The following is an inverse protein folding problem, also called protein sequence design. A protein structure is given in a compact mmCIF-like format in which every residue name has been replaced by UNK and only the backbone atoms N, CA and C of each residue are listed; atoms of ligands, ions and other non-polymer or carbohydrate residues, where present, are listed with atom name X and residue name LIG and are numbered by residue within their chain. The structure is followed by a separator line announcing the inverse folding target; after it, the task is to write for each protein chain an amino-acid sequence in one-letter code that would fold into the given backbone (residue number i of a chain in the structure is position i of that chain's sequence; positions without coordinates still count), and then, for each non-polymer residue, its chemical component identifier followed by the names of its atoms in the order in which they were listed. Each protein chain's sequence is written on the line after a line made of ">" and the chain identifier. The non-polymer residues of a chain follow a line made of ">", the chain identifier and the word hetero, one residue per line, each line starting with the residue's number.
data_IF_677087001853
#
_entry.id   IF_677087001853
#
_cell.length_a   1.000
_cell.length_b   1.000
_cell.length_c   1.000
_cell.angle_alpha   90.00
_cell.angle_beta   90.00
_cell.angle_gamma   90.00
#
_symmetry.space_group_name_H-M   'P 1'
#
loop_
_entity.id
_entity.type
_entity.pdbx_description
1 polymer ?
#
# COMPACT_ATOMS: atom_id res chain seq x y z
N UNK A 1 -2.95 1.68 11.80
CA UNK A 1 -3.28 0.26 11.51
C UNK A 1 -3.46 -0.18 10.31
N UNK A 2 -3.67 0.88 9.58
CA UNK A 2 -3.46 0.86 7.89
C UNK A 2 -1.85 1.32 7.58
N UNK A 3 -1.25 2.03 8.08
CA UNK A 3 0.33 2.49 8.02
C UNK A 3 0.95 0.85 8.25
N UNK A 4 0.44 0.83 9.50
CA UNK A 4 1.67 -0.62 10.06
C UNK A 4 1.66 -1.74 9.22
N UNK A 5 0.27 -2.14 8.73
CA UNK A 5 -0.05 -3.18 7.85
C UNK A 5 1.02 -3.62 6.95
N UNK A 6 1.23 -1.99 6.24
CA UNK A 6 1.63 -2.07 4.51
C UNK A 6 3.67 -1.93 4.97
N UNK A 7 3.79 -1.27 5.97
CA UNK A 7 5.70 -1.71 6.77
C UNK A 7 5.66 -2.63 6.62
N UNK A 8 4.62 -3.55 7.66
CA UNK A 8 5.00 -5.21 7.74
C UNK A 8 4.69 -5.92 6.42
N UNK A 9 3.96 -5.84 5.17
CA UNK A 9 3.70 -6.06 4.01
C UNK A 9 5.19 -6.10 3.05
N UNK A 10 5.39 -4.41 2.94
CA UNK A 10 6.83 -3.92 2.51
C UNK A 10 8.05 -4.57 2.87
N UNK A 11 8.49 -4.68 4.31
CA UNK A 11 9.00 -4.90 5.01
C UNK A 11 9.67 -6.51 4.68
N UNK A 12 8.67 -7.66 4.39
CA UNK A 12 8.69 -8.84 4.23
C UNK A 12 9.31 -8.76 2.83
N UNK A 13 8.28 -7.89 2.04
CA UNK A 13 9.29 -8.01 0.50
C UNK A 13 10.37 -7.64 0.15
N UNK A 14 10.60 -6.67 1.64
CA UNK A 14 12.18 -6.51 0.90
C UNK A 14 13.20 -7.22 1.95
N UNK A 15 13.03 -7.29 2.80
CA UNK A 15 14.31 -8.05 3.84
C UNK A 15 13.92 -9.57 3.94
N UNK A 16 12.92 -10.31 3.90
CA UNK A 16 12.57 -11.55 3.62
C UNK A 16 12.26 -12.22 2.40
N UNK A 17 11.48 -11.85 1.18
CA UNK A 17 11.70 -12.48 -0.29
C UNK A 17 12.54 -11.81 -1.02
N UNK A 18 12.99 -10.78 -1.00
CA UNK A 18 13.69 -9.73 -2.36
C UNK A 18 13.51 -9.59 -3.46
N UNK A 19 14.03 -8.91 -4.14
CA UNK A 19 13.14 -8.75 -5.51
C UNK A 19 13.18 -9.47 -6.41
N UNK A 20 14.05 -10.81 -6.53
CA UNK A 20 13.88 -11.79 -7.64
C UNK A 20 12.59 -12.32 -7.26
N UNK A 21 12.09 -12.96 -6.19
CA UNK A 21 11.04 -13.25 -5.27
C UNK A 21 9.73 -12.44 -6.25
N UNK A 22 9.98 -11.35 -5.90
CA UNK A 22 8.90 -10.43 -6.45
C UNK A 22 8.73 -10.44 -8.19
N UNK A 23 9.71 -9.96 -8.92
CA UNK A 23 9.96 -10.51 -9.86
C UNK A 23 9.08 -11.27 -10.32
N UNK A 24 9.06 -12.35 -9.82
CA UNK A 24 8.38 -14.03 -10.02
C UNK A 24 6.65 -13.62 -10.00
N UNK A 25 6.16 -12.75 -8.70
CA UNK A 25 4.76 -12.63 -8.38
C UNK A 25 4.11 -11.41 -9.50
N UNK A 26 5.02 -10.16 -10.10
CA UNK A 26 4.52 -9.40 -10.47
C UNK A 26 4.53 -10.35 -11.69
N UNK A 27 5.72 -10.94 -12.39
CA UNK A 27 5.27 -11.95 -13.65
C UNK A 27 3.68 -12.77 -13.77
N UNK A 28 3.79 -13.57 -12.46
CA UNK A 28 2.74 -14.73 -12.50
C UNK A 28 1.16 -13.86 -12.28
N UNK A 29 1.11 -12.06 -12.04
CA UNK A 29 -0.02 -11.39 -12.06
C UNK A 29 -0.08 -10.92 -13.65
N UNK A 30 0.74 -11.25 -14.35
CA UNK A 30 0.84 -10.26 -15.70
C UNK A 30 0.93 -8.89 -15.76
N UNK A 31 1.66 -8.73 -14.88
CA UNK A 31 1.60 -7.20 -14.95
C UNK A 31 3.06 -6.78 -15.50
N UNK A 32 3.40 -5.76 -16.68
CA UNK A 32 4.11 -5.54 -17.58
C UNK A 32 5.72 -4.74 -16.49
N UNK A 33 6.95 -5.35 -17.36
CA UNK A 33 7.80 -5.05 -16.28
C UNK A 33 8.18 -5.45 -15.11
N UNK A 34 8.13 -6.59 -14.75
CA UNK A 34 8.15 -7.28 -13.37
C UNK A 34 9.23 -6.77 -12.34
N UNK A 35 10.42 -7.01 -13.12
CA UNK A 35 11.22 -5.98 -12.08
C UNK A 35 11.09 -4.72 -11.56
N UNK A 36 10.50 -3.76 -12.44
CA UNK A 36 10.42 -2.84 -12.11
C UNK A 36 9.04 -2.95 -11.02
N UNK A 37 8.08 -3.18 -11.66
CA UNK A 37 6.64 -3.32 -10.61
C UNK A 37 7.19 -3.80 -9.48
N UNK A 38 7.40 -5.17 -9.36
CA UNK A 38 8.26 -5.67 -7.80
C UNK A 38 9.02 -4.59 -7.22
N UNK A 39 9.90 -3.74 -7.63
CA UNK A 39 10.43 -2.62 -6.52
C UNK A 39 9.72 -1.41 -6.58
N UNK A 40 8.91 -0.78 -7.17
CA UNK A 40 7.39 0.17 -7.05
C UNK A 40 6.31 -0.21 -5.76
N UNK A 41 6.20 -1.83 -6.21
CA UNK A 41 5.15 -1.96 -4.67
C UNK A 41 5.93 -2.18 -3.46
N UNK A 42 7.56 -2.85 -3.40
CA UNK A 42 7.74 -3.02 -2.82
C UNK A 42 7.93 -1.57 -1.91
N UNK A 43 8.15 -0.62 -2.06
CA UNK A 43 8.59 0.58 -1.76
C UNK A 43 7.44 1.38 -1.41
N UNK A 44 6.44 1.41 -2.54
CA UNK A 44 4.99 1.72 -2.14
C UNK A 44 4.23 1.54 -0.80
N UNK A 45 4.32 -0.25 -0.75
CA UNK A 45 4.13 -0.42 0.43
C UNK A 45 4.67 -0.14 1.70
N UNK A 46 6.37 -0.44 2.08
CA UNK A 46 7.35 0.22 2.51
C UNK A 46 7.07 1.76 3.44
N UNK A 47 7.57 2.48 2.18
CA UNK A 47 7.84 4.10 2.88
C UNK A 47 6.23 4.64 2.28
N UNK A 48 5.19 4.26 1.80
CA UNK A 48 3.49 4.91 1.94
C UNK A 48 3.12 4.36 3.55
N UNK A 49 3.63 3.40 3.48
CA UNK A 49 3.21 2.39 4.43
C UNK A 49 3.59 3.20 6.45
N UNK A 50 5.15 3.60 6.18
CA UNK A 50 5.65 4.57 7.30
C UNK A 50 4.93 5.68 7.03
N UNK A 51 4.86 6.43 5.78
CA UNK A 51 4.48 7.88 5.48
C UNK A 51 3.04 7.83 6.32
N UNK A 52 2.15 6.85 5.80
CA UNK A 52 1.22 6.57 6.79
C UNK A 52 0.71 6.57 7.97
N UNK A 53 1.77 6.04 8.82
CA UNK A 53 2.00 5.75 10.33
C UNK A 53 2.40 7.36 10.88
N UNK A 54 3.22 7.69 10.29
CA UNK A 54 3.58 9.15 11.17
C UNK A 54 2.90 9.93 10.57
N UNK A 55 2.00 10.02 9.82
CA UNK A 55 1.24 10.83 9.06
C UNK A 55 1.69 12.09 8.00
N UNK A 56 2.16 11.76 7.53
CA UNK A 56 3.29 12.75 6.23
C UNK A 56 3.43 12.13 4.96
N UNK A 57 2.77 13.22 4.32
CA UNK A 57 2.05 13.50 2.81
C UNK A 57 0.85 12.59 2.91
N UNK A 58 0.31 12.19 3.62
CA UNK A 58 -0.80 11.43 3.93
C UNK A 58 -1.55 11.20 2.76
N UNK A 59 -1.77 12.38 2.53
CA UNK A 59 -3.30 11.97 0.98
C UNK A 59 -2.51 11.88 -0.13
N UNK A 60 -0.96 11.66 -0.58
CA UNK A 60 -0.26 11.20 -1.86
C UNK A 60 -0.28 9.92 -1.24
N UNK A 61 0.60 9.51 0.02
CA UNK A 61 1.08 8.19 -0.05
C UNK A 61 -0.16 7.25 0.21
N UNK A 62 -1.93 7.28 0.92
CA UNK A 62 -2.88 6.84 1.29
C UNK A 62 -3.56 6.67 -0.92
N UNK A 63 -3.35 7.56 -1.52
CA UNK A 63 -3.55 7.49 -3.05
C UNK A 63 -2.80 6.57 -3.37
N UNK A 64 -1.85 6.64 -3.56
CA UNK A 64 -0.56 5.49 -4.33
C UNK A 64 -0.81 4.10 -3.11
N UNK A 65 -1.16 3.97 -2.16
CA UNK A 65 -1.38 2.49 -1.72
C UNK A 65 -2.64 2.11 -2.12
N UNK A 66 -3.64 2.64 -2.40
CA UNK A 66 -5.40 2.45 -2.63
C UNK A 66 -4.81 1.91 -4.36
N UNK A 67 -4.20 2.77 -5.28
CA UNK A 67 -4.24 2.87 -6.45
C UNK A 67 -3.56 0.98 -6.16
N UNK A 68 -2.28 0.97 -5.76
CA UNK A 68 -1.42 -0.22 -5.55
C UNK A 68 -2.18 -1.65 -4.99
N UNK A 69 -3.58 -1.19 -4.07
CA UNK A 69 -4.29 -2.46 -3.82
C UNK A 69 -5.29 -2.54 -4.60
N UNK A 70 -5.73 -1.59 -5.46
CA UNK A 70 -6.95 -1.78 -6.42
C UNK A 70 -6.00 -2.72 -7.67
N UNK A 71 -4.77 -2.34 -8.02
CA UNK A 71 -3.89 -3.46 -9.12
C UNK A 71 -4.09 -5.10 -8.27
N UNK A 72 -3.66 -4.87 -6.88
CA UNK A 72 -3.47 -6.55 -6.53
C UNK A 72 -4.99 -7.03 -6.30
N UNK A 73 -5.98 -6.21 -5.85
CA UNK A 73 -7.51 -6.99 -6.38
C UNK A 73 -7.25 -7.33 -7.48
N UNK A 74 -7.25 -6.85 -8.82
CA UNK A 74 -7.74 -7.15 -9.44
C UNK A 74 -7.09 -7.86 -10.32
N UNK A 75 -5.44 -8.16 -10.42
CA UNK A 75 -4.25 -9.05 -11.20
C UNK A 75 -3.79 -10.01 -10.34
N UNK A 76 -3.96 -10.15 -8.32
CA UNK A 76 -3.80 -11.38 -7.79
C UNK A 76 -4.72 -11.92 -7.28
N UNK A 77 -5.80 -11.05 -6.42
CA UNK A 77 -6.95 -11.57 -5.46
C UNK A 77 -8.39 -11.87 -6.29
N UNK A 78 -8.32 -11.37 -7.30
CA UNK A 78 -9.59 -11.29 -7.80
C UNK A 78 -10.18 -12.72 -7.99
N UNK A 79 -9.30 -13.75 -8.89
CA UNK A 79 -9.79 -15.70 -8.99
C UNK A 79 -10.12 -16.05 -7.65
N UNK A 80 -9.77 -15.53 -6.76
CA UNK A 80 -9.79 -16.17 -5.27
C UNK A 80 -11.33 -16.03 -4.47
N UNK A 81 -12.23 -15.27 -4.51
CA UNK A 81 -13.53 -14.73 -4.24
C UNK A 81 -12.98 -14.16 -3.10
N UNK A 82 -13.79 -14.04 -2.04
CA UNK A 82 -13.75 -12.91 -1.25
C UNK A 82 -12.79 -13.30 0.18
N UNK A 83 -13.33 -14.60 0.94
CA UNK A 83 -12.69 -14.53 1.72
C UNK A 83 -11.09 -14.85 1.48
N UNK A 84 -10.24 -14.60 3.01
CA UNK A 84 -9.07 -15.06 3.36
C UNK A 84 -8.81 -16.95 2.94
N UNK A 85 -7.64 -17.01 2.97
CA UNK A 85 -6.19 -16.40 2.99
C UNK A 85 -5.87 -15.45 1.20
N UNK A 86 -6.54 -15.83 0.42
CA UNK A 86 -6.41 -15.63 -0.79
C UNK A 86 -7.52 -14.36 -1.62
N UNK A 87 -8.37 -14.31 -0.62
CA UNK A 87 -9.47 -13.32 -1.24
C UNK A 87 -9.31 -12.02 -0.97
N UNK A 88 -10.35 -11.45 -2.08
CA UNK A 88 -9.73 -9.72 -2.05
C UNK A 88 -10.25 -9.19 -0.55
N UNK A 89 -11.14 -9.71 0.20
CA UNK A 89 -11.37 -9.00 1.89
C UNK A 89 -10.34 -8.12 2.51
N UNK A 90 -9.19 -8.88 2.37
CA UNK A 90 -8.27 -7.83 2.83
C UNK A 90 -7.88 -6.62 2.06
N UNK A 91 -7.49 -6.70 0.97
CA UNK A 91 -7.05 -5.93 -0.06
C UNK A 91 -7.74 -4.66 -0.48
N UNK A 92 -9.36 -5.19 -0.01
CA UNK A 92 -10.43 -4.31 -0.22
C UNK A 92 -10.34 -3.58 0.91
N UNK A 93 -10.38 -4.25 2.00
CA UNK A 93 -10.49 -3.61 3.09
C UNK A 93 -9.63 -2.32 3.69
N UNK A 94 -8.44 -2.76 3.48
CA UNK A 94 -6.88 -2.22 3.42
C UNK A 94 -6.71 -0.79 2.55
N UNK A 95 -7.15 -1.13 0.50
CA UNK A 95 -7.60 -0.41 0.08
C UNK A 95 -8.52 0.51 0.13
N UNK A 96 -9.57 0.31 0.93
CA UNK A 96 -10.72 1.23 1.02
C UNK A 96 -10.50 2.13 1.87
N UNK A 97 -9.35 2.08 2.86
CA UNK A 97 -8.93 2.67 4.04
C UNK A 97 -7.45 3.78 4.20
N UNK A 98 -7.06 3.31 2.50
CA UNK A 98 -6.41 3.81 2.28
C UNK A 98 -6.54 5.11 1.87
N UNK A 99 -7.70 5.17 0.74
CA UNK A 99 -8.29 5.67 -0.02
C UNK A 99 -9.03 6.58 0.40
N UNK A 100 -9.62 6.45 1.89
CA UNK A 100 -10.35 7.38 2.77
C UNK A 100 -9.33 8.21 3.69
N UNK A 101 -8.48 7.55 3.80
CA UNK A 101 -7.38 8.52 4.63
C UNK A 101 -6.75 9.77 3.40
N UNK A 102 -6.24 8.90 2.24
CA UNK A 102 -6.61 9.92 0.95
C UNK A 102 -7.41 11.16 0.94
N UNK A 103 -8.44 11.11 1.05
CA UNK A 103 -9.40 12.06 1.00
C UNK A 103 -9.83 12.74 1.96
N UNK A 104 -9.81 12.36 3.37
CA UNK A 104 -9.71 12.89 4.56
C UNK A 104 -9.07 13.81 4.76
N UNK A 105 -7.60 13.51 4.18
CA UNK A 105 -6.35 13.86 4.89
C UNK A 105 -6.02 13.20 6.21
N UNK A 106 -4.73 13.81 6.39
CA UNK A 106 -3.94 13.36 7.72
C UNK A 106 -4.89 14.27 8.97
N UNK A 107 -4.92 13.38 10.42
CA UNK A 107 -5.23 13.91 11.58
C UNK A 107 -4.71 14.72 11.92
N UNK A 108 -5.57 15.01 13.14
CA UNK A 108 -5.28 16.34 13.94
C UNK A 108 -3.46 16.19 14.60
N UNK A 109 -3.42 14.77 14.79
CA UNK A 109 -1.80 14.73 15.63
C UNK A 109 -0.99 14.33 14.72
N UNK A 110 -1.28 14.36 13.06
CA UNK A 110 -0.18 14.00 12.28
C UNK A 110 1.00 14.87 12.28
N UNK A 111 2.08 14.78 11.63
CA UNK A 111 3.46 15.03 11.02
C UNK A 111 2.94 16.21 9.85
N UNK A 112 2.04 15.88 9.10
CA UNK A 112 1.04 17.03 8.14
C UNK A 112 1.05 18.32 9.02
N UNK A 113 -0.17 17.96 10.12
CA UNK A 113 -0.53 18.68 10.52
C UNK A 113 0.50 19.70 11.59
N UNK A 114 1.67 19.30 12.09
CA UNK A 114 2.79 19.89 12.62
C UNK A 114 3.68 20.89 11.66
N UNK A 115 3.96 20.06 10.87
CA UNK A 115 4.19 20.60 9.61
C UNK A 115 4.00 22.28 8.99
N UNK A 116 2.15 21.72 8.55
CA UNK A 116 1.81 22.75 7.61
C UNK A 116 0.41 22.98 8.10
N UNK A 117 0.45 22.93 9.20
CA UNK A 117 -0.65 23.31 10.57
C UNK A 117 -0.95 24.14 9.90
N UNK A 118 -2.96 24.13 9.88
CA UNK A 118 -3.66 25.32 9.59
C UNK A 118 -3.22 27.21 10.00
N UNK A 119 -2.82 27.71 9.19
CA UNK A 119 -3.68 29.57 9.39
C UNK A 119 -4.87 29.31 9.95
N UNK A 120 -5.46 29.44 11.35
CA UNK A 120 -6.35 29.63 11.69
C UNK A 120 -7.27 31.18 11.22
#
# INVERSE_FOLDING_TARGET
>A
MVGFTFVMHGGQKYFNLGFPVMTVEMSKAGIPYPELAGVVVTFVELVGGAALMVGLATRYAGLLIAIEMGVAIWRVHWSYGFFAPHGVELPLALGAAALALALTGPGDVSFDDILFGREK
#
